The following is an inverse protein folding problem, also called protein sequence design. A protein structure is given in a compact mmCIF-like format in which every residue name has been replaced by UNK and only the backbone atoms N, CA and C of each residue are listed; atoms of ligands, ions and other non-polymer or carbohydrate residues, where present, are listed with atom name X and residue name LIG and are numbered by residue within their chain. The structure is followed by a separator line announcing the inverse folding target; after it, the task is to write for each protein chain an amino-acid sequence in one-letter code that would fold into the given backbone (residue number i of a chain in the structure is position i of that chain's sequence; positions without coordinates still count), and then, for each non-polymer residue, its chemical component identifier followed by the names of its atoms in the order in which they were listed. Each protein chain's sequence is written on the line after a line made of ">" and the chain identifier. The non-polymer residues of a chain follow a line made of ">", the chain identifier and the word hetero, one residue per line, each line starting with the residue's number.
data_IF_835150823118
#
_entry.id   IF_835150823118
#
_cell.length_a   1.000
_cell.length_b   1.000
_cell.length_c   1.000
_cell.angle_alpha   90.00
_cell.angle_beta   90.00
_cell.angle_gamma   90.00
#
_symmetry.space_group_name_H-M   'P 1'
#
loop_
_entity.id
_entity.type
_entity.pdbx_description
1 polymer ?
#
# COMPACT_ATOMS: atom_id res chain seq x y z
N UNK A 1 -18.16 26.66 -14.17
CA UNK A 1 -16.71 26.07 -14.00
C UNK A 1 -16.81 25.31 -13.21
N UNK A 2 -15.83 23.92 -13.69
CA UNK A 2 -15.80 22.82 -13.10
C UNK A 2 -14.53 23.13 -11.96
N UNK A 3 -14.89 22.77 -11.18
CA UNK A 3 -13.81 23.31 -9.69
C UNK A 3 -13.03 22.15 -9.85
N UNK A 4 -11.40 22.26 -10.59
CA UNK A 4 -10.27 20.95 -10.39
C UNK A 4 -9.97 20.97 -8.89
N UNK A 5 -10.32 19.89 -8.23
CA UNK A 5 -10.06 19.43 -7.23
C UNK A 5 -8.24 19.12 -7.44
N UNK A 6 -7.76 19.99 -6.57
CA UNK A 6 -6.62 19.95 -6.50
C UNK A 6 -6.04 18.67 -5.85
N UNK A 7 -5.49 17.67 -6.24
CA UNK A 7 -5.50 16.32 -5.55
C UNK A 7 -4.35 16.94 -5.14
N UNK A 8 -4.23 16.67 -3.47
CA UNK A 8 -3.32 16.48 -2.77
C UNK A 8 -1.83 16.17 -2.87
N UNK A 9 -1.86 15.43 -4.13
CA UNK A 9 -0.71 14.41 -3.83
C UNK A 9 -0.64 13.04 -3.38
N UNK A 10 0.13 12.05 -4.06
CA UNK A 10 0.29 10.97 -3.62
C UNK A 10 1.27 10.49 -2.44
N UNK A 11 1.62 9.69 -1.44
CA UNK A 11 1.97 9.23 -0.98
C UNK A 11 2.94 7.57 -1.12
N UNK A 12 3.64 6.86 -1.54
CA UNK A 12 4.00 5.90 -1.87
C UNK A 12 5.24 5.51 -0.47
N UNK A 13 4.10 4.13 -0.12
CA UNK A 13 5.62 3.66 1.03
C UNK A 13 5.96 2.54 0.58
N UNK A 14 7.13 1.78 1.41
CA UNK A 14 7.49 0.52 1.43
C UNK A 14 8.23 0.24 2.72
N UNK A 15 8.20 -0.76 2.62
CA UNK A 15 9.10 -1.63 3.65
C UNK A 15 10.45 -1.49 4.47
N UNK A 16 11.36 -1.16 5.29
CA UNK A 16 12.62 -1.98 5.10
C UNK A 16 12.87 -3.65 5.37
N UNK A 17 13.99 -3.98 5.39
CA UNK A 17 14.44 -5.09 5.21
C UNK A 17 13.85 -5.87 6.84
N UNK A 18 13.65 -7.20 6.74
CA UNK A 18 13.19 -7.64 7.99
C UNK A 18 12.80 -9.49 7.54
N UNK A 19 13.23 -10.30 8.76
CA UNK A 19 13.49 -11.23 8.75
C UNK A 19 15.14 -11.15 8.29
N UNK A 20 14.87 -12.75 7.63
CA UNK A 20 16.41 -12.98 6.78
C UNK A 20 16.34 -12.29 5.13
N UNK A 21 15.68 -11.71 4.97
CA UNK A 21 15.41 -10.70 3.79
C UNK A 21 16.42 -9.34 4.01
N UNK A 22 17.65 -9.75 3.66
CA UNK A 22 18.59 -8.63 3.06
C UNK A 22 18.19 -7.33 3.03
N UNK A 23 17.17 -7.35 1.56
CA UNK A 23 16.68 -6.33 0.62
C UNK A 23 15.01 -6.90 0.25
N UNK A 24 14.59 -5.76 0.40
CA UNK A 24 12.78 -5.45 0.50
C UNK A 24 12.46 -5.24 -0.55
N UNK A 25 11.69 -5.33 -1.89
CA UNK A 25 11.75 -5.32 -3.25
C UNK A 25 11.02 -4.23 -3.05
N UNK A 26 10.03 -3.77 -1.85
CA UNK A 26 8.77 -2.92 -1.61
C UNK A 26 9.92 -1.51 -1.50
N UNK A 27 11.02 -1.44 -1.00
CA UNK A 27 11.98 -0.56 -0.62
C UNK A 27 12.30 0.21 -2.17
N UNK A 28 12.97 -1.16 -2.81
CA UNK A 28 13.92 -0.94 -3.69
C UNK A 28 13.15 -0.36 -5.11
N UNK A 29 11.58 -0.35 -4.98
CA UNK A 29 10.59 -0.01 -5.98
C UNK A 29 10.23 1.23 -5.58
N UNK A 30 10.10 1.51 -4.20
CA UNK A 30 10.25 3.11 -3.61
C UNK A 30 11.71 4.21 -3.79
N UNK A 31 12.53 3.44 -3.94
CA UNK A 31 13.73 4.22 -3.64
C UNK A 31 13.97 4.61 -5.23
N UNK A 32 13.54 3.81 -6.32
CA UNK A 32 13.82 4.10 -7.79
C UNK A 32 12.85 4.89 -8.10
N UNK A 33 11.32 5.18 -7.76
CA UNK A 33 10.20 5.69 -8.24
C UNK A 33 10.90 7.58 -7.16
N UNK A 34 11.45 7.20 -6.22
CA UNK A 34 12.22 8.41 -5.49
C UNK A 34 13.08 9.56 -6.26
N UNK A 35 14.24 8.63 -6.81
CA UNK A 35 15.04 8.93 -7.64
C UNK A 35 14.71 8.89 -9.17
N UNK A 36 14.33 8.29 -9.61
CA UNK A 36 14.12 7.99 -11.20
C UNK A 36 12.27 8.72 -11.96
N UNK A 37 11.90 8.70 -11.08
CA UNK A 37 10.21 8.72 -11.59
C UNK A 37 10.13 9.81 -11.65
N UNK A 38 8.82 10.34 -13.05
CA UNK A 38 8.83 11.43 -13.87
C UNK A 38 7.15 11.68 -13.32
N UNK A 39 6.90 12.06 -12.72
CA UNK A 39 5.30 12.64 -12.70
C UNK A 39 4.95 14.13 -12.80
N UNK A 40 3.77 14.08 -13.07
CA UNK A 40 3.23 16.00 -13.45
C UNK A 40 2.31 15.74 -11.87
N UNK A 41 2.88 15.38 -10.99
CA UNK A 41 1.85 15.62 -9.72
C UNK A 41 2.73 15.53 -8.85
N UNK A 42 2.52 15.94 -7.19
CA UNK A 42 3.05 15.60 -6.20
C UNK A 42 3.05 14.19 -5.84
N UNK A 43 4.43 13.81 -5.43
CA UNK A 43 4.72 12.42 -5.04
C UNK A 43 5.78 12.41 -3.54
N UNK A 44 4.95 11.92 -2.94
CA UNK A 44 5.78 11.74 -1.66
C UNK A 44 6.31 9.99 -1.11
N UNK A 45 7.54 10.26 -0.70
CA UNK A 45 8.04 8.60 -0.14
C UNK A 45 8.48 8.57 1.10
N UNK A 46 8.08 7.24 1.70
CA UNK A 46 8.36 6.76 3.17
C UNK A 46 8.79 5.13 3.00
N UNK A 47 9.92 5.22 3.64
CA UNK A 47 10.40 3.64 3.90
C UNK A 47 9.80 3.44 5.66
N UNK A 48 9.00 2.52 5.62
CA UNK A 48 8.57 1.91 7.08
C UNK A 48 8.83 1.05 7.65
N UNK A 49 9.09 1.14 8.92
CA UNK A 49 9.92 0.20 9.48
C UNK A 49 8.77 -1.36 9.72
N UNK A 50 9.21 -2.29 10.01
CA UNK A 50 8.62 -3.41 9.90
C UNK A 50 8.37 -3.89 11.61
N UNK A 51 7.49 -2.90 12.17
CA UNK A 51 6.99 -3.18 13.55
C UNK A 51 5.45 -2.59 13.50
N UNK A 52 5.49 -2.45 15.03
CA UNK A 52 3.93 -1.41 15.54
C UNK A 52 4.27 0.02 15.16
N UNK A 53 5.78 0.34 14.97
CA UNK A 53 5.52 2.06 15.00
C UNK A 53 5.50 2.21 13.70
N UNK A 54 5.82 1.57 12.52
CA UNK A 54 5.82 1.79 10.95
C UNK A 54 4.39 1.46 10.54
N UNK A 55 3.44 0.76 11.14
CA UNK A 55 2.58 0.42 11.09
C UNK A 55 1.48 1.64 11.52
N UNK A 56 2.06 1.98 12.12
CA UNK A 56 0.70 3.35 12.65
C UNK A 56 1.46 4.63 12.13
N UNK A 57 2.05 4.86 11.46
CA UNK A 57 2.54 6.11 10.65
C UNK A 57 1.98 7.17 9.64
N UNK A 58 1.36 6.20 9.29
CA UNK A 58 1.13 6.30 7.75
C UNK A 58 -0.74 6.76 8.28
N UNK A 59 -1.27 6.31 9.23
CA UNK A 59 -2.38 6.35 9.86
C UNK A 59 -2.22 7.87 10.44
N UNK A 60 -1.48 7.76 11.72
CA UNK A 60 -1.25 9.07 12.42
C UNK A 60 -1.09 10.10 11.35
N UNK A 61 -0.75 10.35 10.49
CA UNK A 61 -0.58 11.26 9.83
C UNK A 61 -1.73 11.81 8.82
N UNK A 62 -2.86 10.77 8.67
CA UNK A 62 -3.94 10.94 8.29
C UNK A 62 -4.50 11.68 9.59
N UNK A 63 -4.87 11.09 10.30
CA UNK A 63 -5.37 11.63 11.20
C UNK A 63 -5.48 13.11 11.70
N UNK A 64 -3.84 13.22 11.95
CA UNK A 64 -3.11 14.54 12.07
C UNK A 64 -3.79 15.72 11.07
N UNK A 65 -4.35 15.13 9.91
CA UNK A 65 -4.71 15.92 8.88
C UNK A 65 -4.08 16.38 7.72
N UNK A 66 -2.80 15.75 7.71
CA UNK A 66 -2.41 15.76 6.52
C UNK A 66 -2.76 15.88 5.10
N UNK A 67 -2.44 16.55 4.44
CA UNK A 67 -3.23 16.61 3.17
C UNK A 67 -2.55 15.63 2.57
N UNK A 68 -3.14 14.88 2.14
CA UNK A 68 -2.93 13.29 1.09
C UNK A 68 -3.79 12.77 -0.09
N UNK A 69 -4.24 13.34 -0.61
CA UNK A 69 -5.03 12.54 -1.39
C UNK A 69 -5.22 11.12 -2.46
N UNK A 70 -4.09 10.34 -2.25
CA UNK A 70 -3.72 9.03 -2.29
C UNK A 70 -2.87 8.41 -1.41
N UNK A 71 -3.03 7.35 -0.75
CA UNK A 71 -2.17 6.68 0.22
C UNK A 71 -2.17 5.08 -0.82
N UNK A 72 -0.84 4.79 -1.68
CA UNK A 72 -0.41 3.36 -2.08
C UNK A 72 0.87 3.04 -1.14
N UNK A 73 0.07 1.86 -0.55
CA UNK A 73 1.48 0.81 0.05
C UNK A 73 1.95 -0.53 -0.56
N UNK A 74 3.46 -0.31 -0.67
CA UNK A 74 3.77 -1.64 -0.94
C UNK A 74 4.50 -2.61 -0.44
N UNK A 75 4.18 -3.36 -0.04
CA UNK A 75 4.58 -4.73 0.69
C UNK A 75 5.40 -5.31 0.13
N UNK A 76 6.32 -7.06 0.73
CA UNK A 76 6.68 -8.21 -0.05
C UNK A 76 6.09 -9.40 0.29
N UNK A 77 5.83 -9.76 -0.53
CA UNK A 77 5.37 -11.40 -0.63
C UNK A 77 5.77 -12.47 -1.01
N UNK A 78 6.78 -13.21 -0.50
CA UNK A 78 7.53 -14.31 -0.50
C UNK A 78 6.48 -15.10 -1.64
N UNK A 79 5.03 -15.81 -1.69
CA UNK A 79 4.38 -15.95 -2.37
C UNK A 79 3.68 -15.70 -3.25
N UNK A 80 3.45 -14.35 -3.37
CA UNK A 80 3.05 -13.63 -4.36
C UNK A 80 4.31 -14.14 -6.05
N UNK A 81 3.38 -14.64 -6.90
CA UNK A 81 4.02 -14.65 -8.56
C UNK A 81 3.86 -13.08 -9.21
N UNK A 82 2.75 -12.47 -8.80
CA UNK A 82 2.19 -11.61 -9.63
C UNK A 82 1.96 -10.49 -8.95
N UNK A 83 2.02 -9.24 -9.24
CA UNK A 83 1.58 -7.92 -7.96
C UNK A 83 -0.02 -8.11 -7.90
N UNK A 84 0.15 -8.28 -6.47
CA UNK A 84 -1.23 -8.27 -6.03
C UNK A 84 -1.86 -7.16 -5.42
N UNK A 85 -3.10 -6.24 -5.63
CA UNK A 85 -3.53 -5.19 -5.49
C UNK A 85 -4.97 -6.35 -4.42
N UNK A 86 -4.76 -5.63 -3.05
CA UNK A 86 -5.20 -6.26 -1.73
C UNK A 86 -6.73 -4.72 -1.83
N UNK A 87 -7.81 -6.20 -1.87
CA UNK A 87 -8.83 -5.63 -1.97
C UNK A 87 -9.71 -5.41 -0.57
N UNK A 88 -9.23 -5.75 0.69
CA UNK A 88 -9.44 -5.83 2.01
C UNK A 88 -8.70 -6.04 3.05
N UNK A 89 -8.54 -5.35 3.91
CA UNK A 89 -7.54 -5.53 5.04
C UNK A 89 -8.91 -5.74 6.43
N UNK A 90 -7.72 -7.04 7.36
CA UNK A 90 -8.50 -7.60 7.86
C UNK A 90 -8.06 -6.55 9.49
N UNK A 91 -9.38 -7.19 10.25
CA UNK A 91 -9.23 -6.37 12.07
C UNK A 91 -8.62 -7.91 12.84
N UNK A 92 -7.41 -8.22 12.41
CA UNK A 92 -6.83 -9.58 12.93
C UNK A 92 -5.30 -9.70 12.68
N UNK A 93 -4.47 -10.32 13.90
CA UNK A 93 -2.91 -10.65 13.76
C UNK A 93 -3.05 -11.84 13.48
N UNK A 94 -1.98 -12.67 12.91
CA UNK A 94 -1.85 -13.87 12.41
C UNK A 94 -0.39 -13.95 12.44
N UNK A 95 0.69 -13.40 13.51
CA UNK A 95 2.02 -13.16 12.72
C UNK A 95 2.57 -14.99 13.06
N UNK A 96 3.22 -15.17 11.79
CA UNK A 96 3.74 -16.54 11.67
C UNK A 96 5.59 -16.55 12.30
N UNK A 97 6.08 -15.27 12.23
CA UNK A 97 7.70 -14.88 12.38
C UNK A 97 7.06 -13.56 13.26
N UNK A 98 7.91 -13.13 13.95
CA UNK A 98 8.26 -12.12 15.16
C UNK A 98 8.34 -10.87 13.57
N UNK A 99 8.07 -9.24 13.79
CA UNK A 99 8.58 -8.02 13.55
C UNK A 99 10.06 -7.90 13.86
N UNK A 100 10.47 -6.84 13.62
CA UNK A 100 11.92 -6.33 13.72
C UNK A 100 12.20 -5.72 15.40
N UNK A 101 11.72 -5.47 16.07
CA UNK A 101 10.74 -5.37 17.61
C UNK A 101 10.75 -6.41 18.20
N UNK A 102 10.46 -7.50 17.77
CA UNK A 102 10.74 -9.09 18.44
C UNK A 102 8.75 -9.18 18.59
N UNK A 103 8.15 -8.35 18.13
CA UNK A 103 6.56 -8.24 18.33
C UNK A 103 6.23 -9.89 17.67
N UNK A 104 5.22 -11.09 18.12
CA UNK A 104 4.66 -12.07 17.62
C UNK A 104 3.35 -12.36 17.81
N UNK A 105 2.58 -11.48 17.46
CA UNK A 105 0.69 -11.39 17.46
C UNK A 105 0.01 -12.62 16.75
N UNK A 106 0.26 -13.85 17.20
CA UNK A 106 -0.65 -15.40 16.96
C UNK A 106 -2.19 -14.74 16.66
N UNK A 107 -2.70 -14.27 17.43
CA UNK A 107 -4.26 -13.56 17.45
C UNK A 107 -4.57 -12.14 18.09
N UNK A 108 -6.26 -11.81 18.08
CA UNK A 108 -6.44 -10.46 18.27
C UNK A 108 -6.71 -9.25 17.39
N UNK A 109 -7.19 -8.45 17.66
CA UNK A 109 -7.84 -7.63 16.77
C UNK A 109 -6.57 -6.54 16.91
N UNK A 110 -6.67 -5.35 15.30
CA UNK A 110 -5.44 -4.36 15.31
C UNK A 110 -6.09 -3.07 16.22
N UNK A 111 -7.84 -3.51 15.81
CA UNK A 111 -8.88 -1.95 16.63
C UNK A 111 -9.87 -2.92 16.96
N UNK A 112 -10.85 -1.40 17.38
CA UNK A 112 -12.28 -1.78 17.73
C UNK A 112 -12.89 -1.72 16.69
N UNK A 113 -12.48 -1.47 15.90
CA UNK A 113 -13.33 -1.20 14.29
C UNK A 113 -13.72 -2.30 13.57
N UNK A 114 -14.45 -2.32 12.29
CA UNK A 114 -15.07 -3.22 11.55
C UNK A 114 -14.28 -4.56 11.54
N UNK A 115 -14.63 -6.11 11.67
CA UNK A 115 -14.08 -6.63 11.12
C UNK A 115 -12.95 -6.61 9.48
N UNK A 116 -13.82 -6.17 8.71
CA UNK A 116 -12.86 -5.83 7.52
C UNK A 116 -13.38 -4.31 6.94
N UNK A 117 -12.31 -4.31 6.33
CA UNK A 117 -11.94 -2.98 5.71
C UNK A 117 -11.79 -3.02 3.89
N UNK A 118 -12.44 -1.89 3.34
CA UNK A 118 -12.26 -2.29 1.84
C UNK A 118 -11.63 -1.60 1.25
N UNK A 119 -10.59 -1.29 0.35
CA UNK A 119 -10.33 -0.01 -0.52
C UNK A 119 -11.61 0.36 -1.02
N UNK A 120 -11.30 1.77 -1.46
CA UNK A 120 -12.05 2.30 -2.48
C UNK A 120 -11.98 2.37 -3.51
N UNK A 121 -10.55 1.77 -4.17
CA UNK A 121 -10.08 1.49 -4.98
C UNK A 121 -10.90 0.83 -6.06
N UNK A 122 -11.60 1.65 -7.07
CA UNK A 122 -13.11 0.62 -8.08
C UNK A 122 -12.20 -0.73 -8.21
N UNK A 123 -13.33 -1.82 -8.66
CA UNK A 123 -13.02 -3.40 -9.47
C UNK A 123 -12.31 -3.21 -9.69
N UNK A 124 -13.06 -2.66 -11.15
CA UNK A 124 -12.62 -2.24 -12.64
C UNK A 124 -11.26 -1.69 -12.67
N UNK A 125 -10.53 -1.20 -11.66
CA UNK A 125 -9.36 -0.46 -11.71
C UNK A 125 -8.34 -0.82 -12.55
N UNK A 126 -8.36 -2.41 -12.58
CA UNK A 126 -6.80 -2.93 -13.32
C UNK A 126 -7.76 -3.29 -15.15
N UNK A 127 -9.00 -3.37 -15.28
CA UNK A 127 -9.21 -3.37 -16.51
C UNK A 127 -9.40 -1.99 -17.12
N UNK A 128 -9.89 -0.70 -16.48
CA UNK A 128 -9.96 -0.05 -16.95
C UNK A 128 -8.49 0.67 -17.34
N UNK A 129 -7.60 0.72 -16.40
CA UNK A 129 -5.98 1.45 -16.45
C UNK A 129 -5.12 0.58 -16.59
N UNK A 130 -5.12 -0.68 -16.39
CA UNK A 130 -3.74 -1.73 -16.24
C UNK A 130 -3.73 -2.93 -17.41
N UNK A 131 -4.61 -2.85 -18.11
CA UNK A 131 -5.21 -3.96 -19.25
C UNK A 131 -4.15 -4.22 -19.84
N UNK A 132 -3.10 -3.63 -19.91
CA UNK A 132 -1.79 -4.28 -20.84
C UNK A 132 -0.33 -4.79 -20.00
N UNK A 133 -1.00 -5.11 -18.54
CA UNK A 133 -0.23 -5.95 -17.64
C UNK A 133 -0.58 -6.87 -17.31
N UNK A 134 -0.18 -7.75 -18.05
CA UNK A 134 -0.65 -9.44 -17.53
C UNK A 134 -0.36 -10.16 -16.23
N UNK A 135 0.53 -9.44 -15.69
CA UNK A 135 0.91 -9.92 -14.29
C UNK A 135 0.62 -9.00 -12.97
N UNK A 136 -0.80 -8.71 -12.84
CA UNK A 136 -1.36 -8.43 -12.26
C UNK A 136 -3.01 -8.33 -11.86
N UNK A 137 -3.41 -8.83 -10.84
CA UNK A 137 -4.76 -8.98 -10.09
C UNK A 137 -5.03 -8.50 -8.49
N UNK A 138 -6.28 -8.25 -8.82
CA UNK A 138 -7.01 -7.91 -7.40
C UNK A 138 -6.68 -9.50 -6.36
N UNK A 139 -6.63 -9.22 -4.95
CA UNK A 139 -6.24 -10.38 -3.92
C UNK A 139 -7.44 -9.73 -2.63
N UNK A 140 -7.85 -10.72 -1.66
CA UNK A 140 -8.61 -10.72 -1.24
C UNK A 140 -8.10 -10.63 0.59
N UNK A 141 -7.05 -11.08 0.67
CA UNK A 141 -6.22 -11.60 1.80
C UNK A 141 -5.17 -11.08 1.72
N UNK A 142 -4.73 -10.16 2.45
CA UNK A 142 -3.88 -9.05 2.97
C UNK A 142 -2.83 -9.82 3.98
N UNK A 143 -2.80 -11.31 4.38
CA UNK A 143 -2.49 -11.69 4.92
C UNK A 143 -2.67 -10.79 7.01
N UNK A 144 -2.07 -11.49 7.51
CA UNK A 144 -1.85 -11.27 9.02
C UNK A 144 -1.07 -10.40 9.89
N UNK A 145 0.32 -9.83 9.10
CA UNK A 145 1.54 -10.02 9.52
C UNK A 145 1.10 -7.91 9.67
N UNK A 146 2.65 -6.89 9.90
CA UNK A 146 2.73 -5.81 9.76
C UNK A 146 1.80 -5.39 8.31
N UNK A 147 2.08 -6.10 6.89
CA UNK A 147 1.23 -5.43 6.22
C UNK A 147 -0.34 -4.90 6.13
N UNK A 148 -1.03 -6.15 6.78
CA UNK A 148 -2.08 -6.02 7.04
C UNK A 148 -2.49 -5.21 7.99
N UNK A 149 -1.32 -5.19 9.00
CA UNK A 149 -1.58 -4.02 10.26
C UNK A 149 -2.24 -2.66 9.43
N UNK A 150 -0.75 -2.39 9.21
CA UNK A 150 -0.86 -0.92 8.13
C UNK A 150 -1.25 -0.93 6.95
N UNK A 151 -2.09 -1.51 6.62
CA UNK A 151 -3.24 -1.23 5.46
C UNK A 151 -4.89 -1.12 6.54
N UNK A 152 -5.24 -2.15 7.19
CA UNK A 152 -5.83 -1.83 8.07
C UNK A 152 -6.21 -0.32 8.86
N UNK A 153 -5.22 -0.01 9.31
CA UNK A 153 -5.43 1.09 10.09
C UNK A 153 -5.14 2.31 9.04
N UNK A 154 -4.65 2.31 7.99
CA UNK A 154 -4.64 3.84 6.98
C UNK A 154 -5.95 3.66 6.74
N UNK A 155 -6.91 2.00 6.53
CA UNK A 155 -8.29 2.38 6.18
C UNK A 155 -9.01 3.01 6.74
N UNK A 156 -8.79 2.40 8.32
CA UNK A 156 -9.53 3.21 9.17
C UNK A 156 -9.72 4.82 9.27
N UNK A 157 -8.56 5.02 9.74
CA UNK A 157 -7.96 6.23 9.47
C UNK A 157 -8.46 7.20 8.17
N UNK A 158 -8.78 6.87 6.98
CA UNK A 158 -9.32 7.25 6.20
C UNK A 158 -10.72 6.95 5.53
N UNK A 159 -11.04 6.22 6.53
CA UNK A 159 -12.69 6.28 6.67
C UNK A 159 -13.46 7.14 7.45
N UNK A 160 -12.40 7.58 8.62
CA UNK A 160 -13.00 8.33 9.63
C UNK A 160 -12.97 10.11 9.00
N UNK A 161 -12.10 10.03 8.61
CA UNK A 161 -11.09 11.37 7.75
C UNK A 161 -12.47 11.57 6.20
N UNK A 162 -12.38 10.91 5.46
CA UNK A 162 -12.82 10.65 4.79
C UNK A 162 -12.39 10.94 3.57
N UNK A 163 -11.04 10.82 3.95
CA UNK A 163 -9.36 11.20 3.20
C UNK A 163 -8.41 10.65 3.48
N UNK A 164 -7.65 9.98 2.60
CA UNK A 164 -7.43 9.95 1.47
C UNK A 164 -7.24 8.58 1.09
N UNK A 165 -7.74 8.24 -0.29
CA UNK A 165 -7.90 6.88 -0.57
C UNK A 165 -6.52 6.07 -0.14
N UNK A 166 -6.49 4.43 0.05
CA UNK A 166 -5.69 3.80 0.78
C UNK A 166 -5.83 2.67 -0.33
N UNK A 167 -4.57 2.06 -0.79
CA UNK A 167 -4.23 1.12 -1.56
C UNK A 167 -2.97 0.52 -0.92
N UNK A 168 -3.58 -0.90 -0.80
CA UNK A 168 -1.96 -2.10 -0.47
C UNK A 168 -1.68 -2.99 -1.67
N UNK A 169 -0.12 -2.82 -2.29
CA UNK A 169 0.73 -4.19 -3.27
C UNK A 169 1.21 -4.66 -2.98
N UNK A 170 1.05 -5.78 -2.70
CA UNK A 170 2.00 -7.12 -2.84
C UNK A 170 2.60 -7.15 -3.80
N UNK A 171 4.22 -7.39 -3.50
CA UNK A 171 4.87 -7.09 -4.79
C UNK A 171 5.47 -8.74 -4.62
N UNK A 172 6.08 -9.81 -5.88
CA UNK A 172 6.55 -10.80 -5.57
C UNK A 172 8.23 -10.54 -5.54
N UNK A 173 8.84 -11.76 -4.99
CA UNK A 173 10.51 -11.17 -5.35
C UNK A 173 11.03 -11.24 -6.80
N UNK A 174 11.92 -10.45 -6.95
CA UNK A 174 12.92 -10.10 -8.32
C UNK A 174 13.13 -10.96 -8.87
N UNK A 175 13.31 -12.49 -8.32
CA UNK A 175 13.17 -13.96 -9.07
C UNK A 175 12.15 -14.11 -9.90
N UNK A 176 10.76 -13.46 -9.76
CA UNK A 176 9.41 -13.95 -10.14
C UNK A 176 8.71 -12.82 -11.15
N UNK A 177 9.30 -11.55 -10.72
CA UNK A 177 8.65 -10.48 -11.59
C UNK A 177 10.27 -9.33 -11.29
N UNK A 178 11.09 -9.45 -12.79
CA UNK A 178 12.00 -8.33 -12.58
C UNK A 178 12.00 -7.11 -12.15
N UNK A 179 12.46 -6.56 -10.88
CA UNK A 179 12.53 -5.23 -10.40
C UNK A 179 12.06 -3.85 -11.33
N UNK A 180 12.85 -3.92 -12.67
CA UNK A 180 12.37 -2.69 -13.62
C UNK A 180 11.10 -3.46 -14.13
N UNK A 181 10.69 -4.31 -14.14
CA UNK A 181 9.27 -4.61 -14.65
C UNK A 181 8.55 -4.15 -13.33
N UNK A 182 8.10 -4.58 -12.18
CA UNK A 182 7.85 -3.81 -11.11
C UNK A 182 7.68 -2.34 -11.03
N UNK A 183 8.88 -1.63 -11.45
CA UNK A 183 9.10 -0.42 -11.34
C UNK A 183 8.17 0.16 -12.37
N UNK A 184 7.78 -0.30 -13.68
CA UNK A 184 7.28 0.03 -14.43
C UNK A 184 5.60 0.38 -13.92
N UNK A 185 5.08 -1.18 -13.60
CA UNK A 185 3.99 -1.26 -13.22
C UNK A 185 3.39 -0.47 -12.23
N UNK A 186 3.97 -0.33 -10.97
CA UNK A 186 4.18 0.61 -10.11
C UNK A 186 3.86 1.84 -10.37
N UNK A 187 4.87 2.22 -11.29
CA UNK A 187 4.82 4.06 -11.88
C UNK A 187 3.34 4.02 -12.69
N UNK A 188 2.88 3.28 -13.59
CA UNK A 188 1.55 3.07 -14.34
C UNK A 188 0.72 3.47 -13.16
N UNK A 189 0.41 2.28 -11.93
CA UNK A 189 -0.71 2.46 -10.71
C UNK A 189 -0.48 3.85 -10.21
N UNK A 190 0.51 4.46 -9.86
CA UNK A 190 0.66 6.11 -9.30
C UNK A 190 -0.37 6.84 -10.25
N UNK A 191 0.02 7.13 -11.63
CA UNK A 191 -0.22 7.59 -12.67
C UNK A 191 -1.52 7.84 -12.55
N UNK A 192 -2.17 6.38 -12.97
CA UNK A 192 -3.89 5.98 -12.86
C UNK A 192 -4.47 6.53 -11.43
N UNK A 193 -4.21 6.10 -10.37
CA UNK A 193 -4.64 6.38 -8.93
C UNK A 193 -4.88 8.02 -8.73
N UNK A 194 -3.83 9.08 -9.50
CA UNK A 194 -3.74 10.36 -9.34
C UNK A 194 -4.68 10.93 -10.23
N UNK A 195 -5.52 9.68 -11.39
CA UNK A 195 -6.42 10.52 -12.17
C UNK A 195 -7.79 9.78 -11.97
N UNK A 196 -7.98 8.94 -10.88
CA UNK A 196 -9.46 8.61 -10.74
C UNK A 196 -9.92 9.30 -9.61
N UNK A 197 -10.77 10.30 -10.28
CA UNK A 197 -11.96 11.00 -9.53
C UNK A 197 -12.63 10.24 -8.47
N UNK A 198 -12.49 10.16 -7.10
CA UNK A 198 -13.27 9.56 -6.36
C UNK A 198 -14.35 10.61 -5.92
N UNK A 199 -15.37 10.18 -6.20
CA UNK A 199 -16.96 10.27 -5.67
C UNK A 199 -17.01 9.94 -4.56
N UNK A 200 -17.72 11.04 -3.48
CA UNK A 200 -18.06 10.58 -2.12
C UNK A 200 -19.34 9.65 -2.42
#
# INVERSE_FOLDING_TARGET
>A
MIAKTVHEGLLLTGFESFSNFKRNISQQVVELISSEGVFDFKISTTILAVDENGSREVSERIESGEKIGVVLHLGFSENANEILLERYARNNFHMKIADNSGRQLTSGTISTGNAILETKVPQNFIDNYLADFSKIRWNEDAGGFVCNETYYRSLLASSEMHQPVVLFIHLPSEKKLPLKEQYGIITSICKSLNQIHYTD
#
